data_IF_070595847151
#
_entry.id   IF_070595847151
#
_cell.length_a   1.000
_cell.length_b   1.000
_cell.length_c   1.000
_cell.angle_alpha   90.00
_cell.angle_beta   90.00
_cell.angle_gamma   90.00
#
_symmetry.space_group_name_H-M   'P 1'
#
loop_
_entity.id
_entity.type
_entity.pdbx_description
1 polymer ?
#
# COMPACT_ATOMS: atom_id res chain seq x y z
N UNK A 1 32.81 14.50 -5.33
CA UNK A 1 32.86 15.46 -3.98
C UNK A 1 31.36 15.30 -3.83
N UNK A 2 31.22 14.26 -2.96
CA UNK A 2 29.67 14.22 -2.27
C UNK A 2 29.49 15.37 -1.53
N UNK A 3 28.36 15.97 -1.96
CA UNK A 3 27.85 17.34 -1.16
C UNK A 3 27.68 17.19 0.11
N UNK A 4 27.72 18.26 0.97
CA UNK A 4 27.76 18.66 2.38
C UNK A 4 26.12 17.56 2.78
N UNK A 5 25.29 17.74 2.05
CA UNK A 5 23.97 17.76 1.98
C UNK A 5 24.09 16.09 2.06
N UNK A 6 24.85 15.19 1.29
CA UNK A 6 25.14 13.97 0.96
C UNK A 6 25.79 13.08 2.35
N UNK A 7 26.18 13.65 3.01
CA UNK A 7 27.10 13.33 4.43
C UNK A 7 25.91 13.42 5.78
N UNK A 8 24.71 14.85 5.19
CA UNK A 8 24.41 15.19 6.74
C UNK A 8 23.30 14.01 6.57
N UNK A 9 22.52 13.63 5.48
CA UNK A 9 21.54 12.69 4.86
C UNK A 9 22.04 10.82 5.28
N UNK A 10 23.04 10.89 4.91
CA UNK A 10 24.14 9.68 5.37
C UNK A 10 23.87 9.51 7.09
N UNK A 11 24.43 10.44 7.22
CA UNK A 11 24.49 10.60 8.69
C UNK A 11 23.21 10.41 9.91
N UNK A 12 22.30 10.99 9.19
CA UNK A 12 20.90 10.99 10.04
C UNK A 12 20.08 9.54 9.65
N UNK A 13 20.82 8.58 8.73
CA UNK A 13 20.34 7.07 8.24
C UNK A 13 20.94 6.38 8.83
N UNK A 14 22.14 6.79 9.30
CA UNK A 14 22.99 5.58 10.10
C UNK A 14 22.64 5.96 11.65
N UNK A 15 22.38 7.13 12.15
CA UNK A 15 21.75 7.80 13.59
C UNK A 15 20.11 6.72 13.62
N UNK A 16 19.45 6.64 12.17
CA UNK A 16 18.17 6.20 12.75
C UNK A 16 18.19 4.51 12.62
N UNK A 17 18.99 3.97 11.58
CA UNK A 17 19.76 2.55 11.76
C UNK A 17 19.98 2.10 13.20
N UNK A 18 21.23 3.17 14.14
CA UNK A 18 21.60 2.51 15.59
C UNK A 18 20.64 2.97 16.37
N UNK A 19 19.81 3.66 16.23
CA UNK A 19 18.24 4.15 17.08
C UNK A 19 17.85 2.47 17.17
N UNK A 20 17.22 2.31 15.52
CA UNK A 20 16.84 0.91 15.38
C UNK A 20 17.12 -0.29 16.34
N UNK A 21 18.85 -0.37 15.97
CA UNK A 21 19.27 -1.49 16.34
C UNK A 21 18.91 -1.77 18.54
N UNK A 22 19.13 -0.24 18.97
CA UNK A 22 19.12 -0.21 20.29
C UNK A 22 17.71 -0.82 20.92
N UNK A 23 16.07 -0.24 20.23
CA UNK A 23 14.70 -0.58 20.35
C UNK A 23 15.10 -1.86 19.98
N UNK A 24 15.66 -2.60 18.99
CA UNK A 24 15.59 -4.26 18.95
C UNK A 24 16.52 -5.06 20.01
N UNK A 25 17.20 -4.40 20.32
CA UNK A 25 18.11 -5.29 21.66
C UNK A 25 17.20 -5.11 23.02
N UNK A 26 16.34 -4.00 23.09
CA UNK A 26 15.64 -3.65 24.01
C UNK A 26 14.11 -4.67 24.17
N UNK A 27 13.96 -4.77 22.93
CA UNK A 27 12.65 -5.82 22.77
C UNK A 27 13.10 -7.59 22.98
N UNK A 28 14.50 -7.31 23.01
CA UNK A 28 15.21 -8.96 23.16
C UNK A 28 15.09 -9.61 24.84
N UNK A 29 15.05 -8.17 25.50
CA UNK A 29 14.80 -8.61 26.87
C UNK A 29 12.97 -8.66 27.40
N UNK A 30 12.20 -8.90 26.57
CA UNK A 30 10.85 -9.09 26.63
C UNK A 30 10.55 -10.69 26.41
N UNK A 31 11.58 -11.47 26.05
CA UNK A 31 11.30 -13.08 25.50
C UNK A 31 11.13 -13.65 26.84
N UNK A 32 9.77 -13.54 27.54
CA UNK A 32 9.25 -14.72 27.69
C UNK A 32 7.91 -14.77 28.25
N UNK A 33 6.74 -14.90 27.43
CA UNK A 33 5.77 -15.28 28.03
C UNK A 33 4.38 -14.27 27.15
N UNK A 34 4.03 -14.50 25.96
CA UNK A 34 2.60 -14.87 25.72
C UNK A 34 2.70 -15.76 24.36
N UNK A 35 2.05 -16.98 25.39
CA UNK A 35 1.05 -17.57 24.06
C UNK A 35 -0.22 -17.61 25.00
N UNK A 36 -0.85 -16.23 24.63
CA UNK A 36 -2.12 -16.94 25.55
C UNK A 36 -2.85 -17.37 24.05
N UNK A 37 -3.29 -18.45 24.26
CA UNK A 37 -4.26 -19.31 23.25
C UNK A 37 -5.61 -18.58 23.76
N UNK A 38 -6.38 -17.89 22.91
CA UNK A 38 -7.29 -17.10 23.46
C UNK A 38 -8.38 -18.13 22.96
N UNK A 39 -9.64 -18.53 23.38
CA UNK A 39 -10.28 -20.16 22.81
C UNK A 39 -11.45 -19.08 22.18
N UNK A 40 -11.44 -18.63 21.01
CA UNK A 40 -12.91 -18.39 20.22
C UNK A 40 -13.26 -19.45 19.59
N UNK A 41 -14.96 -19.84 19.78
CA UNK A 41 -15.60 -20.32 19.13
C UNK A 41 -15.74 -20.28 17.70
N UNK A 42 -15.55 -21.30 17.15
CA UNK A 42 -15.79 -21.03 15.91
C UNK A 42 -16.93 -20.61 15.17
N UNK A 43 -17.18 -19.62 14.47
CA UNK A 43 -18.51 -18.63 13.84
C UNK A 43 -18.95 -20.12 13.00
N UNK A 44 -20.50 -20.19 13.00
CA UNK A 44 -21.05 -21.12 12.20
C UNK A 44 -21.08 -20.87 10.66
N UNK A 45 -20.73 -19.67 10.01
CA UNK A 45 -20.26 -19.41 8.40
C UNK A 45 -19.47 -20.21 7.95
N UNK A 46 -20.20 -20.70 7.16
CA UNK A 46 -19.23 -21.62 5.80
C UNK A 46 -18.09 -20.80 5.45
N UNK A 47 -16.57 -20.82 5.38
CA UNK A 47 -15.86 -19.82 4.66
C UNK A 47 -16.29 -20.71 2.99
N UNK A 48 -16.98 -19.75 2.48
CA UNK A 48 -16.94 -19.82 1.00
C UNK A 48 -15.78 -19.77 0.60
N UNK A 49 -15.16 -20.64 0.09
CA UNK A 49 -13.77 -20.61 -1.25
C UNK A 49 -14.48 -20.20 -2.22
N UNK A 50 -14.72 -19.08 -2.42
CA UNK A 50 -15.26 -18.07 -3.54
C UNK A 50 -14.56 -16.41 -3.60
N UNK A 51 -13.14 -15.96 -3.05
CA UNK A 51 -13.18 -14.97 -2.78
C UNK A 51 -11.91 -14.67 -3.32
N UNK A 52 -10.71 -15.67 -3.66
CA UNK A 52 -9.66 -15.49 -4.03
C UNK A 52 -9.25 -14.19 -5.44
N UNK A 53 -10.53 -13.55 -6.35
CA UNK A 53 -9.27 -12.62 -6.51
C UNK A 53 -9.32 -11.46 -5.79
N UNK A 54 -7.29 -11.57 -5.07
CA UNK A 54 -7.03 -10.77 -4.48
C UNK A 54 -6.23 -9.58 -5.20
N UNK A 55 -7.36 -8.39 -5.07
CA UNK A 55 -7.00 -7.52 -6.24
C UNK A 55 -5.58 -6.48 -5.86
N UNK A 56 -5.06 -6.01 -6.95
CA UNK A 56 -4.09 -5.31 -6.78
C UNK A 56 -3.88 -4.34 -5.39
N UNK A 57 -3.11 -4.72 -4.95
CA UNK A 57 -2.77 -4.09 -3.32
C UNK A 57 -2.83 -2.87 -3.19
N UNK A 58 -3.85 -1.58 -2.83
CA UNK A 58 -3.62 -1.02 -2.37
C UNK A 58 -2.45 -0.38 -1.05
N UNK A 59 -1.47 0.25 -1.20
CA UNK A 59 -0.23 0.10 -0.51
C UNK A 59 -0.67 0.84 1.21
N UNK A 60 -1.04 1.70 1.24
CA UNK A 60 -1.44 2.01 2.94
C UNK A 60 -2.71 0.58 3.13
N UNK A 61 -3.30 -0.27 2.36
CA UNK A 61 -4.37 -1.26 3.08
C UNK A 61 -3.09 -2.71 3.25
N UNK A 62 -2.07 -2.77 2.69
CA UNK A 62 -1.12 -3.29 2.74
C UNK A 62 0.05 -3.34 4.35
N UNK A 63 -0.32 -1.88 4.74
CA UNK A 63 0.40 -1.49 6.10
C UNK A 63 -1.14 -1.35 7.00
N UNK A 64 -2.24 -1.37 6.81
CA UNK A 64 -3.37 -1.10 7.18
C UNK A 64 -3.65 0.70 8.35
N UNK A 65 -2.92 1.34 7.24
CA UNK A 65 -2.73 2.48 7.30
C UNK A 65 -4.06 3.50 6.71
N UNK A 66 -4.55 4.57 7.36
CA UNK A 66 -5.43 5.54 6.43
C UNK A 66 -4.82 6.75 5.74
N UNK A 67 -5.01 7.23 4.59
CA UNK A 67 -4.47 8.28 3.88
C UNK A 67 -4.42 9.81 4.65
N UNK A 68 -2.57 10.15 4.94
CA UNK A 68 -2.81 11.36 5.59
C UNK A 68 -1.66 11.00 6.58
N UNK A 69 -1.39 9.82 7.03
CA UNK A 69 -0.15 9.49 8.29
C UNK A 69 0.65 9.94 7.65
N UNK A 70 1.62 10.54 9.04
CA UNK A 70 3.41 11.03 8.93
C UNK A 70 4.15 9.96 8.16
N UNK A 71 4.92 9.84 7.75
CA UNK A 71 6.23 9.01 6.81
C UNK A 71 6.90 7.90 8.25
N UNK A 72 6.63 8.50 9.54
CA UNK A 72 7.27 8.19 10.78
C UNK A 72 6.63 6.98 11.04
N UNK A 73 5.03 6.77 10.70
CA UNK A 73 4.40 5.87 11.14
C UNK A 73 4.45 5.14 10.39
N UNK A 74 4.85 5.44 8.89
CA UNK A 74 5.12 4.29 7.63
C UNK A 74 5.97 3.44 8.19
N UNK A 75 6.79 3.89 8.34
CA UNK A 75 8.24 3.45 9.21
C UNK A 75 7.91 2.02 9.96
N UNK A 76 7.43 3.07 11.15
CA UNK A 76 7.15 2.06 12.51
C UNK A 76 6.07 0.82 12.28
N UNK A 77 5.37 0.76 11.46
CA UNK A 77 3.92 0.12 11.19
C UNK A 77 4.65 -1.33 10.02
N UNK A 78 5.47 -0.62 9.00
CA UNK A 78 6.68 -1.70 8.68
C UNK A 78 7.70 -2.26 9.00
N UNK A 79 7.77 -1.78 10.34
CA UNK A 79 8.75 -2.64 11.32
C UNK A 79 7.91 -3.25 12.33
N UNK A 80 6.55 -3.58 12.74
CA UNK A 80 5.83 -4.29 13.42
C UNK A 80 5.53 -5.40 12.36
N UNK A 81 5.39 -5.04 11.17
CA UNK A 81 4.48 -5.97 10.22
C UNK A 81 5.53 -7.00 9.89
N UNK A 82 6.67 -6.60 9.62
CA UNK A 82 7.98 -7.02 8.67
C UNK A 82 8.28 -8.54 9.78
N UNK A 83 8.00 -8.02 11.03
CA UNK A 83 8.79 -8.94 12.14
C UNK A 83 7.90 -9.67 12.17
N UNK A 84 6.51 -9.57 11.70
CA UNK A 84 5.41 -10.59 12.08
C UNK A 84 5.19 -11.78 10.67
N UNK A 85 5.60 -11.67 9.66
CA UNK A 85 5.48 -12.38 8.39
C UNK A 85 7.27 -12.38 8.04
N UNK A 86 8.16 -12.24 8.89
CA UNK A 86 9.59 -12.29 8.30
C UNK A 86 9.71 -14.40 7.49
N UNK A 87 10.30 -14.44 6.87
CA UNK A 87 10.33 -15.39 6.56
C UNK A 87 11.07 -16.58 7.21
N UNK A 88 12.07 -16.26 7.97
CA UNK A 88 12.78 -17.46 9.66
C UNK A 88 11.90 -17.40 10.31
N UNK A 89 11.66 -16.54 10.82
CA UNK A 89 10.14 -16.58 12.32
C UNK A 89 9.00 -17.04 11.76
N UNK A 90 8.27 -16.68 10.90
CA UNK A 90 6.97 -17.23 9.99
C UNK A 90 6.92 -18.61 9.45
N UNK A 91 6.71 -19.63 9.91
CA UNK A 91 6.77 -21.54 8.85
C UNK A 91 5.93 -21.10 7.71
N UNK A 92 5.28 -20.31 7.37
CA UNK A 92 4.21 -20.21 6.04
C UNK A 92 5.20 -19.84 5.08
N UNK A 93 4.67 -20.75 4.18
CA UNK A 93 4.93 -21.01 2.34
C UNK A 93 5.23 -19.31 1.47
N UNK A 94 4.09 -18.89 2.23
CA UNK A 94 3.49 -17.32 1.66
C UNK A 94 3.87 -16.28 2.05
N UNK A 95 5.11 -16.54 3.13
CA UNK A 95 5.43 -15.48 3.98
C UNK A 95 6.72 -14.20 3.61
N UNK A 96 7.44 -15.10 2.21
CA UNK A 96 8.13 -14.36 1.40
C UNK A 96 7.33 -13.17 0.47
N UNK A 97 6.45 -13.81 -0.34
CA UNK A 97 5.82 -12.96 -1.04
C UNK A 97 4.62 -11.93 -0.59
N UNK A 98 4.40 -12.56 1.09
CA UNK A 98 3.76 -11.50 1.98
C UNK A 98 4.65 -10.30 2.11
N UNK A 99 5.68 -10.61 2.40
CA UNK A 99 7.16 -9.69 2.69
C UNK A 99 7.85 -8.62 1.51
N UNK A 100 7.16 -9.66 0.75
CA UNK A 100 7.78 -8.72 -0.87
C UNK A 100 6.82 -7.57 -0.95
N UNK A 101 5.50 -7.51 -0.79
CA UNK A 101 4.45 -7.05 -0.81
C UNK A 101 4.61 -5.71 0.17
N UNK A 102 4.91 -5.83 1.76
CA UNK A 102 5.25 -4.93 2.58
C UNK A 102 6.09 -4.18 2.22
N UNK A 103 7.22 -4.84 1.24
CA UNK A 103 8.45 -3.88 1.01
C UNK A 103 8.30 -2.86 0.20
N UNK A 104 7.50 -3.48 -0.70
CA UNK A 104 6.92 -2.60 -2.36
C UNK A 104 6.14 -1.46 -1.96
N UNK A 105 5.22 -1.62 -0.92
CA UNK A 105 4.07 -0.74 -0.33
C UNK A 105 5.01 0.41 0.44
N UNK A 106 6.37 -0.27 1.33
CA UNK A 106 6.89 0.75 2.25
C UNK A 106 7.58 1.90 0.81
N UNK A 107 8.13 1.02 0.15
CA UNK A 107 8.94 1.98 -1.03
C UNK A 107 7.99 2.95 -2.08
N UNK A 108 6.91 2.40 -2.30
CA UNK A 108 6.45 3.27 -3.15
C UNK A 108 5.28 4.50 -2.08
N UNK A 109 5.27 4.55 -0.61
CA UNK A 109 4.87 5.53 0.21
C UNK A 109 5.91 6.60 0.88
N UNK A 110 6.86 5.82 0.36
CA UNK A 110 7.95 6.59 0.62
C UNK A 110 8.48 7.81 -0.32
N UNK A 111 7.91 7.72 -1.61
CA UNK A 111 8.33 8.87 -2.51
C UNK A 111 6.89 9.48 -2.37
N UNK A 112 7.38 11.04 -2.49
CA UNK A 112 6.25 12.00 -2.51
C UNK A 112 4.94 12.22 -3.78
N UNK A 113 5.95 11.77 -4.83
CA UNK A 113 5.85 11.96 -6.25
C UNK A 113 4.10 10.60 -6.58
N UNK A 114 4.80 9.66 -5.90
CA UNK A 114 3.61 8.80 -5.55
C UNK A 114 2.55 8.66 -4.79
N UNK A 115 2.66 9.19 -3.67
CA UNK A 115 1.99 9.22 -2.40
C UNK A 115 0.91 10.62 -3.20
N UNK A 116 1.59 11.71 -3.33
CA UNK A 116 0.56 12.47 -3.95
C UNK A 116 -0.63 12.04 -5.05
N UNK A 117 0.00 11.13 -5.95
CA UNK A 117 -1.17 10.51 -6.89
C UNK A 117 -2.00 9.15 -6.19
N UNK A 118 -1.50 8.90 -5.58
CA UNK A 118 -2.33 7.83 -4.31
C UNK A 118 -3.39 8.46 -3.51
N UNK A 119 -2.91 9.88 -2.87
CA UNK A 119 -3.57 10.81 -2.26
C UNK A 119 -4.78 11.44 -2.56
N UNK A 120 -4.28 11.51 -3.96
CA UNK A 120 -5.63 12.51 -5.18
C UNK A 120 -6.79 11.49 -5.83
N UNK A 121 -5.81 10.07 -6.15
CA UNK A 121 -6.52 8.92 -6.46
C UNK A 121 -7.86 9.06 -5.33
N UNK A 122 -7.42 8.64 -3.69
CA UNK A 122 -8.12 8.33 -2.65
C UNK A 122 -9.24 9.65 -2.50
N UNK A 123 -9.20 10.55 -2.80
CA UNK A 123 -9.80 11.73 -2.58
C UNK A 123 -10.90 11.42 -3.75
N UNK A 124 -10.93 11.73 -4.54
CA UNK A 124 -11.77 11.19 -6.05
C UNK A 124 -12.44 10.24 -5.70
N UNK A 125 -11.87 9.07 -4.61
CA UNK A 125 -12.99 8.05 -4.59
C UNK A 125 -13.67 8.40 -3.38
N UNK A 126 -13.36 9.22 -2.99
CA UNK A 126 -14.35 9.40 -1.21
C UNK A 126 -15.04 10.00 -2.03
N UNK A 127 -15.05 11.43 -2.98
CA UNK A 127 -15.84 12.60 -3.88
C UNK A 127 -17.08 11.45 -4.12
N UNK A 128 -16.78 10.46 -4.81
CA UNK A 128 -17.62 9.65 -5.77
C UNK A 128 -18.24 8.69 -4.81
N UNK A 129 -18.15 8.60 -4.04
CA UNK A 129 -18.66 7.87 -2.86
C UNK A 129 -20.25 8.59 -2.20
N UNK A 130 -19.71 9.97 -1.72
CA UNK A 130 -20.21 10.86 -1.03
C UNK A 130 -21.74 11.25 -2.59
N UNK A 131 -21.29 10.89 -3.49
CA UNK A 131 -22.05 11.07 -5.01
C UNK A 131 -23.25 10.15 -4.62
N UNK A 132 -22.40 9.06 -4.40
CA UNK A 132 -23.62 7.73 -4.69
C UNK A 132 -24.01 7.42 -3.81
N UNK A 133 -23.83 7.93 -2.40
CA UNK A 133 -24.74 8.06 -1.60
C UNK A 133 -25.76 9.36 -1.34
N UNK A 134 -25.22 10.08 -2.06
CA UNK A 134 -25.83 11.39 -1.97
C UNK A 134 -25.68 12.22 -0.22
N UNK A 135 -24.33 11.78 0.08
CA UNK A 135 -24.76 12.22 1.44
C UNK A 135 -23.86 13.39 1.30
N UNK A 136 -23.54 14.55 2.37
CA UNK A 136 -23.21 16.06 2.58
C UNK A 136 -22.11 15.40 3.73
N UNK A 137 -21.33 16.39 3.20
CA UNK A 137 -19.75 16.23 4.16
C UNK A 137 -20.15 16.10 5.63
N UNK A 138 -20.84 16.84 6.59
CA UNK A 138 -21.44 16.76 7.87
C UNK A 138 -22.15 15.54 8.21
N UNK A 139 -22.80 14.84 7.62
CA UNK A 139 -23.41 13.66 8.46
C UNK A 139 -22.54 12.61 9.01
N UNK A 140 -23.12 11.60 10.08
CA UNK A 140 -22.72 11.27 11.40
C UNK A 140 -22.08 10.25 10.22
N UNK A 141 -22.94 9.71 9.32
CA UNK A 141 -22.75 8.10 8.50
C UNK A 141 -21.51 7.92 7.71
N UNK A 142 -21.18 9.11 7.73
CA UNK A 142 -19.37 9.14 7.41
C UNK A 142 -18.24 8.53 8.62
N UNK A 143 -18.55 8.85 9.97
CA UNK A 143 -17.96 8.25 10.83
C UNK A 143 -18.25 6.85 11.22
N UNK A 144 -19.00 6.00 10.59
CA UNK A 144 -19.44 4.59 10.40
C UNK A 144 -18.31 3.89 10.60
N UNK A 145 -18.13 2.55 11.14
CA UNK A 145 -17.15 1.42 10.32
C UNK A 145 -17.02 1.20 9.51
N UNK A 146 -18.67 1.31 8.93
CA UNK A 146 -19.29 0.58 7.27
C UNK A 146 -18.68 1.66 6.11
N UNK A 147 -18.68 2.96 6.50
CA UNK A 147 -18.20 3.76 5.77
C UNK A 147 -16.61 3.70 5.25
N UNK A 148 -16.26 3.90 6.33
CA UNK A 148 -14.82 3.62 5.96
C UNK A 148 -14.21 1.84 5.69
N UNK A 149 -14.99 1.23 5.48
CA UNK A 149 -14.80 -0.10 4.79
C UNK A 149 -15.46 0.39 3.30
N UNK A 150 -16.41 0.89 3.28
CA UNK A 150 -17.24 1.01 1.64
C UNK A 150 -16.00 2.12 0.90
N UNK A 151 -15.58 3.02 1.42
CA UNK A 151 -14.51 3.74 0.93
C UNK A 151 -13.39 3.25 0.87
N UNK A 152 -12.97 1.58 1.68
CA UNK A 152 -11.78 1.65 1.16
C UNK A 152 -11.56 0.73 -0.05
N UNK A 153 -13.06 -0.26 0.23
CA UNK A 153 -13.79 -0.65 -1.17
C UNK A 153 -13.17 -0.46 -2.95
N UNK A 154 -14.34 1.13 -2.11
CA UNK A 154 -14.15 2.45 -3.58
C UNK A 154 -12.93 2.85 -3.87
N UNK A 155 -12.01 3.12 -3.00
CA UNK A 155 -10.35 3.52 -3.34
C UNK A 155 -9.41 2.71 -4.14
N UNK A 156 -9.85 1.22 -3.93
CA UNK A 156 -9.46 0.68 -4.78
C UNK A 156 -9.80 0.00 -6.58
N UNK A 157 -11.47 0.18 -6.34
CA UNK A 157 -11.66 0.49 -7.49
C UNK A 157 -11.66 1.34 -8.38
N UNK A 158 -11.59 2.60 -8.20
CA UNK A 158 -10.76 4.14 -9.07
C UNK A 158 -8.99 3.47 -9.21
N UNK A 159 -8.40 2.80 -8.48
CA UNK A 159 -7.29 2.81 -8.40
C UNK A 159 -7.04 1.60 -9.80
N UNK A 160 -7.81 0.85 -9.61
CA UNK A 160 -7.85 0.00 -10.73
C UNK A 160 -8.24 0.35 -12.22
N UNK A 161 -9.42 0.86 -11.91
CA UNK A 161 -9.69 1.44 -13.12
C UNK A 161 -9.26 2.86 -13.53
N UNK A 162 -8.36 3.28 -12.94
CA UNK A 162 -7.24 4.19 -13.46
C UNK A 162 -6.10 3.66 -14.21
N UNK A 163 -5.25 2.41 -13.67
CA UNK A 163 -4.62 1.60 -14.21
C UNK A 163 -4.94 1.21 -15.77
N UNK A 164 -6.18 0.29 -15.53
CA UNK A 164 -6.83 -0.29 -16.61
C UNK A 164 -7.25 1.26 -17.72
N UNK A 165 -7.29 2.10 -17.37
CA UNK A 165 -7.27 3.83 -18.31
C UNK A 165 -5.89 4.10 -18.92
N UNK A 166 -4.68 3.90 -17.75
CA UNK A 166 -3.24 3.97 -18.72
C UNK A 166 -2.83 3.00 -19.45
N UNK A 167 -3.10 1.61 -18.90
CA UNK A 167 -3.07 0.63 -19.70
C UNK A 167 -3.43 0.82 -20.92
N UNK A 168 -4.62 0.90 -21.07
CA UNK A 168 -5.57 1.12 -22.56
C UNK A 168 -4.74 2.53 -23.53
N UNK A 169 -4.75 3.51 -22.51
CA UNK A 169 -3.72 4.73 -23.25
C UNK A 169 -2.87 4.46 -23.93
N UNK A 170 -1.77 3.18 -23.38
CA UNK A 170 -0.88 3.10 -23.78
C UNK A 170 -0.64 2.22 -24.79
N UNK A 171 -1.70 1.47 -25.01
CA UNK A 171 -1.80 0.38 -26.05
C UNK A 171 -2.36 1.00 -27.14
N UNK A 172 -3.18 1.57 -27.01
CA UNK A 172 -3.43 2.88 -28.11
C UNK A 172 -2.76 3.71 -29.04
N UNK A 173 -1.78 4.29 -28.06
CA UNK A 173 -0.79 5.19 -28.85
C UNK A 173 0.47 4.20 -29.23
N UNK A 174 0.95 3.36 -28.96
CA UNK A 174 1.72 2.37 -29.45
C UNK A 174 1.09 1.76 -30.82
N UNK A 175 -0.36 1.66 -30.38
CA UNK A 175 -0.79 0.98 -32.16
C UNK A 175 -0.85 1.87 -33.28
N UNK A 176 -0.80 3.58 -32.71
CA UNK A 176 -0.67 4.68 -33.70
C UNK A 176 0.16 4.95 -34.18
N UNK A 177 1.50 5.21 -32.98
CA UNK A 177 2.85 5.24 -33.12
C UNK A 177 3.27 4.47 -34.22
N UNK A 178 3.13 2.90 -34.09
CA UNK A 178 3.51 1.55 -35.08
C UNK A 178 2.32 1.90 -36.50
N UNK A 179 1.34 2.61 -36.61
CA UNK A 179 0.55 2.79 -37.73
C UNK A 179 1.31 4.02 -39.00
N UNK A 180 1.97 5.17 -37.89
CA UNK A 180 1.91 6.51 -38.26
C UNK A 180 3.72 6.25 -38.94
N UNK A 181 4.28 5.07 -38.20
CA UNK A 181 5.85 4.05 -38.46
C UNK A 181 5.45 3.82 -39.72
N UNK A 182 4.99 3.05 -39.79
CA UNK A 182 4.66 2.45 -41.36
C UNK A 182 4.29 3.25 -42.24
N UNK A 183 3.37 4.25 -42.19
CA UNK A 183 3.50 5.27 -43.68
C UNK A 183 4.50 6.05 -43.69
N UNK A 184 5.26 6.43 -42.57
CA UNK A 184 6.54 7.56 -42.98
C UNK A 184 8.13 6.43 -43.30
N UNK A 185 7.63 5.18 -43.44
CA UNK A 185 8.87 4.50 -43.99
C UNK A 185 7.95 4.27 -45.48
N UNK A 186 6.98 3.95 -45.67
CA UNK A 186 6.56 3.96 -46.73
C UNK A 186 6.44 5.34 -47.71
N UNK A 187 6.36 6.37 -47.34
CA UNK A 187 6.54 7.77 -47.68
C UNK A 187 8.24 7.96 -48.18
N UNK A 188 8.99 7.39 -47.63
CA UNK A 188 10.37 7.85 -47.53
C UNK A 188 11.11 6.37 -48.69
N UNK A 189 10.33 5.39 -49.06
CA UNK A 189 10.55 4.60 -50.27
C UNK A 189 10.18 4.99 -51.51
#
# INVERSE_FOLDING_TARGET
MATEQDKEDKAALDALESEAKEWEKSLEGLSAGCVRTYPYPPSPFPITSSANRRPPNHRYAVLDLQPGVPESDIKITYRKKSLLIHPDKCKNPLAPDAFDRLKKAQTELMDEKHRERLDEAIADARMLLLREQKLTVDSEELKTDLFARQWRDKAREVLVDNEHRRRRQAKAQMQEEGREQRKQDEEME
#
